data_IF_793885513413
#
_entry.id   IF_793885513413
#
_cell.length_a   1.000
_cell.length_b   1.000
_cell.length_c   1.000
_cell.angle_alpha   90.00
_cell.angle_beta   90.00
_cell.angle_gamma   90.00
#
_symmetry.space_group_name_H-M   'P 1'
#
loop_
_entity.id
_entity.type
_entity.pdbx_description
1 polymer ?
#
# COMPACT_ATOMS: atom_id res chain seq x y z
N UNK A 1 -4.03 -6.64 -11.34
CA UNK A 1 -3.09 -5.92 -10.12
C UNK A 1 -2.44 -7.03 -9.63
N UNK A 2 -1.21 -7.49 -9.27
CA UNK A 2 -0.23 -8.13 -8.72
C UNK A 2 0.42 -7.79 -7.40
N UNK A 3 0.57 -8.21 -6.63
CA UNK A 3 0.92 -7.86 -5.34
C UNK A 3 2.74 -8.22 -5.23
N UNK A 4 3.17 -7.05 -4.83
CA UNK A 4 4.74 -7.07 -5.06
C UNK A 4 4.69 -8.11 -4.31
N UNK A 5 5.89 -9.44 -4.99
CA UNK A 5 6.43 -10.24 -4.12
C UNK A 5 8.36 -9.62 -4.02
N UNK A 6 8.52 -9.72 -2.86
CA UNK A 6 9.77 -9.46 -1.92
C UNK A 6 10.71 -10.39 -1.43
N UNK A 7 11.69 -11.16 -1.99
CA UNK A 7 12.77 -11.75 -0.59
C UNK A 7 14.06 -10.88 -0.03
N UNK A 8 13.88 -10.84 0.87
CA UNK A 8 15.03 -10.32 1.91
C UNK A 8 16.14 -11.28 2.15
N UNK A 9 17.50 -10.58 2.98
CA UNK A 9 18.55 -11.72 3.60
C UNK A 9 17.98 -11.98 4.52
N UNK A 10 18.22 -13.04 5.60
CA UNK A 10 18.54 -12.93 6.62
C UNK A 10 19.59 -11.65 7.42
N UNK A 11 18.95 -11.04 9.03
CA UNK A 11 19.42 -9.63 9.12
C UNK A 11 19.34 -8.29 8.12
N UNK A 12 18.22 -8.62 7.23
CA UNK A 12 17.95 -7.67 6.84
C UNK A 12 16.93 -6.23 7.75
N UNK A 13 16.63 -5.19 7.11
CA UNK A 13 16.24 -4.31 8.05
C UNK A 13 14.45 -5.13 8.31
N UNK A 14 13.97 -4.85 9.70
CA UNK A 14 12.57 -5.52 9.91
C UNK A 14 12.81 -6.69 10.23
N UNK A 15 13.74 -7.85 10.11
CA UNK A 15 13.57 -9.10 10.21
C UNK A 15 13.92 -9.32 11.98
N UNK A 16 14.33 -8.55 12.76
CA UNK A 16 14.04 -8.97 14.11
C UNK A 16 12.90 -8.50 14.15
N UNK A 17 11.64 -7.66 14.09
CA UNK A 17 10.46 -6.97 14.35
C UNK A 17 9.81 -8.58 15.37
N UNK A 18 9.24 -7.96 16.38
CA UNK A 18 8.53 -8.82 17.20
C UNK A 18 7.40 -8.43 17.13
N UNK A 19 6.64 -7.34 16.16
CA UNK A 19 5.46 -7.29 16.20
C UNK A 19 4.83 -7.66 14.75
N UNK A 20 3.34 -8.39 15.06
CA UNK A 20 2.88 -9.57 14.20
C UNK A 20 1.80 -8.83 13.21
N UNK A 21 1.52 -9.00 12.37
CA UNK A 21 1.25 -8.37 11.16
C UNK A 21 -0.08 -7.97 11.50
N UNK A 22 -1.11 -8.51 12.42
CA UNK A 22 -2.55 -7.90 12.97
C UNK A 22 -2.03 -6.52 13.65
N UNK A 23 -1.21 -6.63 14.52
CA UNK A 23 -0.67 -5.71 15.49
C UNK A 23 -0.64 -3.94 14.21
N UNK A 24 0.00 -4.74 13.48
CA UNK A 24 0.71 -3.47 12.42
C UNK A 24 -0.34 -2.39 11.66
N UNK A 25 -1.53 -3.66 11.19
CA UNK A 25 -2.74 -2.81 10.79
C UNK A 25 -3.67 -2.54 11.64
N UNK A 26 -3.82 -2.94 12.74
CA UNK A 26 -4.64 -2.34 13.66
C UNK A 26 -3.67 -1.09 13.82
N UNK A 27 -2.55 -1.09 14.25
CA UNK A 27 -1.49 0.68 14.74
C UNK A 27 -2.16 1.60 13.18
N UNK A 28 -1.81 1.00 12.07
CA UNK A 28 -2.33 1.72 10.95
C UNK A 28 -3.68 2.19 10.68
N UNK A 29 -4.44 1.79 11.62
CA UNK A 29 -6.31 1.89 11.22
C UNK A 29 -6.31 2.70 11.97
N UNK A 30 -5.67 2.51 13.21
CA UNK A 30 -6.02 3.72 14.15
C UNK A 30 -5.02 5.54 14.44
N UNK A 31 -3.93 5.38 13.14
CA UNK A 31 -3.65 6.11 12.50
C UNK A 31 -4.65 7.30 11.54
N UNK A 32 -4.97 6.25 10.65
CA UNK A 32 -5.49 6.69 9.92
C UNK A 32 -6.85 6.81 10.31
N UNK A 33 -7.75 6.74 11.50
CA UNK A 33 -8.82 7.13 12.29
C UNK A 33 -8.44 8.35 12.71
N UNK A 34 -7.51 8.56 13.35
CA UNK A 34 -6.96 9.77 14.07
C UNK A 34 -6.95 11.10 12.73
N UNK A 35 -6.60 10.98 11.57
CA UNK A 35 -6.75 11.87 10.56
C UNK A 35 -7.82 11.77 9.76
N UNK A 36 -8.73 11.34 10.71
CA UNK A 36 -10.46 11.28 9.89
C UNK A 36 -10.60 10.54 8.41
N UNK A 37 -9.50 9.75 8.41
CA UNK A 37 -10.35 9.07 7.34
C UNK A 37 -11.42 8.23 7.42
N UNK A 38 -12.30 7.86 6.72
CA UNK A 38 -13.52 6.95 6.75
C UNK A 38 -13.69 5.23 6.05
N UNK A 39 -14.20 5.01 6.02
CA UNK A 39 -14.58 3.55 5.31
C UNK A 39 -13.54 2.73 5.45
N UNK A 40 -12.38 2.80 5.85
CA UNK A 40 -11.48 1.68 6.56
C UNK A 40 -11.58 0.17 6.23
N UNK A 41 -11.18 -0.25 5.36
CA UNK A 41 -11.84 -2.29 5.61
C UNK A 41 -10.39 -2.82 5.17
N UNK A 42 -9.99 -3.50 5.76
CA UNK A 42 -8.84 -4.63 5.10
C UNK A 42 -9.64 -5.54 4.45
N UNK A 43 -9.23 -6.00 3.19
CA UNK A 43 -9.60 -7.54 2.22
C UNK A 43 -8.65 -8.13 2.35
N UNK A 44 -8.49 -9.10 2.66
CA UNK A 44 -7.44 -10.77 2.54
C UNK A 44 -8.28 -11.71 1.71
N UNK A 45 -7.15 -11.76 0.85
CA UNK A 45 -8.05 -12.91 -0.57
C UNK A 45 -6.59 -13.90 -0.21
N UNK A 46 -7.22 -14.87 -0.01
CA UNK A 46 -6.92 -16.39 0.61
C UNK A 46 -7.23 -17.70 -0.44
N UNK A 47 -7.27 -16.88 -1.64
CA UNK A 47 -7.92 -17.61 -2.81
C UNK A 47 -6.65 -18.61 -3.58
N UNK A 48 -6.02 -17.60 -3.65
CA UNK A 48 -4.60 -18.07 -4.95
C UNK A 48 -3.50 -18.30 -3.54
N UNK A 49 -2.58 -19.39 -4.11
CA UNK A 49 -1.24 -19.58 -3.64
C UNK A 49 -0.84 -19.22 -2.63
N UNK A 50 -0.95 -17.57 -2.30
CA UNK A 50 -0.39 -16.28 -1.54
C UNK A 50 -1.69 -16.01 -1.05
N UNK A 51 -1.27 -15.25 0.68
CA UNK A 51 -2.23 -14.42 1.12
C UNK A 51 -1.82 -13.34 0.04
N UNK A 52 -2.93 -12.60 0.00
CA UNK A 52 -2.96 -10.69 -0.37
C UNK A 52 -3.41 -10.47 0.53
N UNK A 53 -3.22 -9.20 1.18
CA UNK A 53 -3.72 -8.20 2.02
C UNK A 53 -3.79 -6.93 1.39
N UNK A 54 -5.07 -6.31 1.37
CA UNK A 54 -5.09 -4.91 0.82
C UNK A 54 -6.00 -4.13 1.98
N UNK A 55 -5.28 -3.23 2.10
CA UNK A 55 -6.08 -1.73 2.98
C UNK A 55 -6.36 -0.58 2.03
N UNK A 56 -8.34 -0.42 2.26
CA UNK A 56 -9.02 0.15 1.44
C UNK A 56 -9.37 1.36 2.62
N UNK A 57 -9.21 2.85 1.99
CA UNK A 57 -10.05 3.81 3.27
C UNK A 57 -10.23 5.26 2.21
N UNK A 58 -10.43 5.59 2.43
CA UNK A 58 -11.15 7.57 2.23
C UNK A 58 -10.71 8.60 3.26
N UNK A 59 -10.56 10.17 2.28
CA UNK A 59 -10.46 10.52 3.18
C UNK A 59 -10.88 12.06 1.94
N UNK A 60 -11.69 13.18 2.58
CA UNK A 60 -12.38 14.10 1.78
C UNK A 60 -13.02 13.27 0.36
N UNK A 61 -13.43 12.24 0.14
CA UNK A 61 -14.07 11.53 -1.10
C UNK A 61 -13.11 11.25 -1.63
N UNK A 62 -11.97 10.58 -1.33
CA UNK A 62 -10.84 10.54 -2.50
C UNK A 62 -10.23 9.00 -1.47
N UNK A 63 -10.25 7.91 -2.84
CA UNK A 63 -10.16 6.60 -2.14
C UNK A 63 -8.40 6.47 -2.61
N UNK A 64 -8.60 5.70 -1.22
CA UNK A 64 -6.73 5.14 -0.88
C UNK A 64 -6.62 3.90 -1.20
N UNK A 65 -5.77 2.97 -1.51
CA UNK A 65 -5.48 1.55 -1.68
C UNK A 65 -4.15 1.54 -1.21
N UNK A 66 -3.43 0.56 -0.15
CA UNK A 66 -2.44 -0.19 0.33
C UNK A 66 -2.57 -1.39 0.09
N UNK A 67 -1.60 -1.81 -0.84
CA UNK A 67 -1.26 -3.36 -1.04
C UNK A 67 -0.01 -3.57 -0.29
N UNK A 68 -0.53 -4.70 0.69
CA UNK A 68 1.15 -5.38 1.71
C UNK A 68 2.02 -5.99 0.87
N UNK A 69 3.14 -5.56 0.66
CA UNK A 69 4.16 -6.25 -0.17
C UNK A 69 3.91 -7.90 0.29
N UNK A 70 3.99 -8.83 -0.34
CA UNK A 70 4.74 -10.47 0.11
C UNK A 70 6.21 -10.41 0.15
N UNK A 71 6.87 -10.65 1.27
CA UNK A 71 7.75 -10.78 2.06
C UNK A 71 8.30 -12.01 2.43
N UNK A 72 9.43 -12.97 1.97
CA UNK A 72 10.04 -14.00 1.98
C UNK A 72 11.61 -13.45 2.68
N UNK A 73 11.73 -14.42 3.17
CA UNK A 73 12.89 -14.66 4.06
C UNK A 73 13.82 -15.85 3.69
N UNK A 74 14.76 -15.03 2.82
CA UNK A 74 15.87 -16.48 2.35
C UNK A 74 16.06 -17.12 3.79
N UNK A 75 15.75 -18.61 3.13
CA UNK A 75 16.84 -19.85 4.41
C UNK A 75 17.84 -20.08 3.57
N UNK A 76 18.76 -20.57 4.26
CA UNK A 76 19.95 -21.57 3.85
C UNK A 76 19.37 -23.04 4.54
N UNK A 77 19.56 -23.66 3.57
CA UNK A 77 18.65 -25.56 3.75
C UNK A 77 17.84 -26.02 3.09
N UNK A 78 16.72 -24.37 3.73
CA UNK A 78 15.17 -24.47 3.84
C UNK A 78 14.12 -23.86 2.78
N UNK A 79 13.31 -23.95 2.45
CA UNK A 79 12.57 -22.92 2.06
C UNK A 79 12.21 -21.84 2.65
N UNK A 80 11.89 -20.80 1.92
CA UNK A 80 12.14 -19.30 2.61
C UNK A 80 10.77 -19.44 3.18
N UNK A 81 10.96 -18.30 3.83
CA UNK A 81 10.01 -18.29 5.32
C UNK A 81 9.10 -16.82 4.75
N UNK A 82 7.69 -17.03 4.70
CA UNK A 82 6.89 -15.91 4.65
C UNK A 82 6.87 -15.18 5.54
N UNK A 83 7.51 -13.60 5.71
CA UNK A 83 7.38 -12.78 6.46
C UNK A 83 6.05 -11.28 6.39
N UNK A 84 5.06 -11.58 6.54
CA UNK A 84 4.27 -10.67 6.52
C UNK A 84 4.03 -9.72 7.77
N UNK A 85 4.77 -10.19 8.89
CA UNK A 85 5.38 -9.15 10.32
C UNK A 85 5.96 -8.11 9.68
N UNK A 86 7.05 -8.78 8.88
CA UNK A 86 7.98 -7.36 8.22
C UNK A 86 7.42 -6.52 7.15
N UNK A 87 6.26 -6.97 6.42
CA UNK A 87 5.61 -6.36 5.43
C UNK A 87 4.15 -5.47 6.15
N UNK A 88 3.89 -5.73 7.50
CA UNK A 88 3.17 -4.53 7.93
C UNK A 88 4.14 -3.60 8.48
N UNK A 89 5.50 -3.64 9.25
CA UNK A 89 5.96 -2.78 10.02
C UNK A 89 6.65 -2.08 8.74
N UNK A 90 7.14 -2.66 8.17
CA UNK A 90 7.06 -1.47 6.76
C UNK A 90 5.81 -0.54 5.92
N UNK A 91 4.97 -1.08 6.03
CA UNK A 91 4.13 -0.15 5.63
C UNK A 91 3.49 0.60 6.80
N UNK A 92 3.35 -0.03 8.08
CA UNK A 92 3.13 1.05 9.39
C UNK A 92 4.04 2.60 9.17
N UNK A 93 5.42 1.97 9.07
CA UNK A 93 6.77 2.97 9.68
C UNK A 93 6.26 4.10 8.36
N UNK A 94 6.17 3.14 6.91
CA UNK A 94 5.84 4.77 5.87
C UNK A 94 4.78 5.49 5.81
N UNK A 95 3.50 4.91 6.55
CA UNK A 95 2.54 6.02 6.61
C UNK A 95 2.82 6.57 8.03
N UNK A 96 3.17 6.20 8.99
CA UNK A 96 4.19 6.98 9.88
C UNK A 96 4.22 7.87 9.80
N UNK A 97 5.51 8.14 8.89
CA UNK A 97 6.07 9.12 8.47
C UNK A 97 5.91 10.13 7.68
N UNK A 98 4.30 9.41 6.78
CA UNK A 98 3.80 10.77 5.97
C UNK A 98 2.97 11.21 7.24
N UNK A 99 2.38 10.56 7.82
CA UNK A 99 1.17 11.41 8.98
C UNK A 99 2.24 12.38 9.13
N UNK A 100 3.63 11.95 9.94
CA UNK A 100 4.21 13.29 10.62
C UNK A 100 4.27 14.73 9.91
N UNK A 101 5.04 14.30 8.45
CA UNK A 101 4.65 14.89 8.05
C UNK A 101 2.87 16.18 7.34
N UNK A 102 2.14 15.41 7.32
CA UNK A 102 0.97 16.34 7.71
C UNK A 102 0.76 17.14 8.87
N UNK A 103 0.83 16.41 9.45
CA UNK A 103 0.98 16.74 11.18
C UNK A 103 1.58 18.65 11.13
N UNK A 104 2.93 18.16 10.66
CA UNK A 104 3.86 19.59 10.79
C UNK A 104 3.49 20.36 9.55
N UNK A 105 2.54 19.89 9.05
CA UNK A 105 1.66 20.90 7.66
C UNK A 105 3.23 21.32 6.52
N UNK A 106 3.98 20.51 6.73
CA UNK A 106 4.70 20.13 5.39
C UNK A 106 3.60 19.25 3.94
N UNK A 107 3.30 18.46 4.14
CA UNK A 107 2.46 18.19 2.83
C UNK A 107 0.96 18.19 3.35
N UNK A 108 -0.12 18.64 2.33
CA UNK A 108 -1.42 17.66 2.91
C UNK A 108 -1.83 16.40 2.87
N UNK A 109 -2.41 16.04 3.36
CA UNK A 109 -3.19 14.74 3.41
C UNK A 109 -3.15 14.11 1.96
N UNK A 110 -3.58 14.76 1.10
CA UNK A 110 -3.53 14.25 -0.50
C UNK A 110 -2.22 13.84 -1.20
N UNK A 111 -0.97 14.93 -1.01
CA UNK A 111 0.20 14.63 -1.27
C UNK A 111 0.84 13.69 -0.41
N UNK A 112 0.33 14.02 0.94
CA UNK A 112 1.38 12.87 1.75
C UNK A 112 1.11 11.63 0.85
N UNK A 113 -0.38 10.92 0.91
CA UNK A 113 -0.71 10.05 0.24
C UNK A 113 -1.05 9.47 -0.95
N UNK A 114 -0.39 10.48 -2.04
CA UNK A 114 -0.56 10.47 -3.66
C UNK A 114 -0.64 9.01 -3.75
N UNK A 115 0.79 8.20 -3.54
CA UNK A 115 0.97 7.12 -3.80
C UNK A 115 0.36 6.28 -3.88
N UNK A 116 -0.88 6.27 -2.95
CA UNK A 116 -1.87 5.37 -2.84
C UNK A 116 -3.23 5.61 -3.14
N UNK A 117 -3.13 6.53 -4.08
CA UNK A 117 -4.88 6.72 -4.26
C UNK A 117 -4.86 5.73 -5.34
N UNK A 118 -6.22 5.34 -4.93
CA UNK A 118 -7.01 4.16 -5.51
C UNK A 118 -7.22 5.12 -7.20
N UNK A 119 -7.06 4.14 -8.30
CA UNK A 119 -7.66 4.48 -9.92
C UNK A 119 -7.75 3.30 -10.05
N UNK A 120 -8.85 2.87 -11.21
CA UNK A 120 -8.98 1.55 -11.63
C UNK A 120 -8.02 1.31 -12.65
N UNK A 121 -8.02 0.27 -13.12
CA UNK A 121 -6.62 -0.61 -13.57
C UNK A 121 -8.00 -1.10 -14.67
N UNK A 122 -6.78 -1.30 -15.85
CA UNK A 122 -7.85 -1.91 -17.14
C UNK A 122 -9.22 -2.67 -16.87
N UNK A 123 -9.44 -3.53 -15.61
CA UNK A 123 -10.12 -4.47 -15.72
C UNK A 123 -11.66 -3.46 -14.82
N UNK A 124 -10.85 -2.21 -14.29
CA UNK A 124 -12.00 -1.60 -13.28
C UNK A 124 -11.85 -1.89 -11.83
N UNK A 125 -10.90 -2.40 -11.63
CA UNK A 125 -10.65 -2.76 -10.04
C UNK A 125 -9.55 -1.70 -9.68
N UNK A 126 -9.61 -1.46 -8.21
CA UNK A 126 -8.79 -0.16 -7.53
C UNK A 126 -7.32 -0.80 -7.79
N UNK A 127 -6.46 0.45 -8.15
CA UNK A 127 -5.08 -0.01 -8.33
C UNK A 127 -4.15 1.56 -7.58
N UNK A 128 -3.55 1.19 -6.63
CA UNK A 128 -2.41 2.26 -6.45
C UNK A 128 -1.66 3.30 -7.03
N UNK A 129 -1.89 4.41 -6.90
CA UNK A 129 -1.10 5.39 -8.14
C UNK A 129 0.17 4.72 -8.88
N UNK A 130 0.80 4.65 -7.35
CA UNK A 130 2.40 4.37 -7.74
C UNK A 130 2.65 3.11 -8.53
N UNK A 131 1.69 2.01 -8.38
CA UNK A 131 1.72 0.62 -9.73
C UNK A 131 1.60 0.97 -10.82
N UNK A 132 0.32 2.65 -10.95
CA UNK A 132 -0.25 2.66 -12.31
C UNK A 132 0.54 3.16 -12.79
N UNK A 133 1.95 4.16 -12.33
CA UNK A 133 2.36 4.77 -12.87
C UNK A 133 3.72 3.83 -13.29
N UNK A 134 4.25 2.92 -12.60
CA UNK A 134 5.39 2.27 -13.05
C UNK A 134 5.02 0.81 -13.90
N UNK A 135 3.79 0.89 -13.94
CA UNK A 135 3.47 -0.19 -15.55
C UNK A 135 3.17 0.99 -16.35
N UNK A 136 3.08 2.18 -16.88
CA UNK A 136 2.44 2.67 -17.44
C UNK A 136 4.09 3.82 -18.04
N UNK A 137 5.21 3.59 -17.17
CA UNK A 137 6.26 4.53 -17.18
C UNK A 137 6.70 4.85 -18.74
N UNK A 138 6.34 3.74 -19.72
CA UNK A 138 7.02 4.18 -21.24
C UNK A 138 5.67 5.22 -21.59
N UNK A 139 4.47 5.27 -21.47
CA UNK A 139 3.89 5.89 -21.86
C UNK A 139 4.12 7.88 -21.21
N UNK A 140 4.03 7.91 -19.80
CA UNK A 140 4.35 8.76 -18.93
C UNK A 140 5.62 9.42 -19.50
N UNK A 141 6.46 9.12 -19.74
CA UNK A 141 7.97 9.58 -20.84
C UNK A 141 7.82 9.80 -22.11
N UNK A 142 6.90 9.18 -22.79
CA UNK A 142 6.83 9.81 -24.13
C UNK A 142 5.38 10.68 -24.20
N UNK A 143 4.81 10.96 -23.24
CA UNK A 143 3.45 12.14 -23.43
C UNK A 143 2.50 11.63 -23.95
N UNK A 144 2.06 10.54 -23.65
CA UNK A 144 1.08 9.75 -24.29
C UNK A 144 0.22 9.65 -23.49
N UNK A 145 0.49 9.85 -21.90
CA UNK A 145 -0.20 9.20 -20.79
C UNK A 145 -1.47 10.41 -20.48
N UNK A 146 -2.79 9.73 -20.56
CA UNK A 146 -3.91 10.85 -20.26
C UNK A 146 -4.36 10.01 -19.06
N UNK A 147 -4.44 11.01 -17.69
CA UNK A 147 -4.91 10.77 -16.77
C UNK A 147 -5.97 11.18 -16.28
N UNK A 148 -6.55 11.58 -17.61
CA UNK A 148 -8.11 12.04 -17.03
C UNK A 148 -9.35 10.64 -17.45
N UNK A 149 -8.74 10.22 -18.14
CA UNK A 149 -9.60 9.00 -18.30
C UNK A 149 -9.17 7.09 -17.42
N UNK A 150 -8.42 7.75 -16.47
CA UNK A 150 -8.02 6.95 -15.53
C UNK A 150 -8.72 7.03 -14.47
N UNK A 151 -8.41 8.50 -13.82
CA UNK A 151 -9.53 8.99 -12.70
C UNK A 151 -10.92 8.64 -12.75
N UNK A 152 -11.60 8.27 -11.66
CA UNK A 152 -12.90 7.55 -11.34
C UNK A 152 -13.45 9.38 -11.53
N UNK A 153 -14.81 8.93 -12.97
CA UNK A 153 -15.47 10.68 -13.12
C UNK A 153 -16.08 10.86 -11.92
N UNK A 154 -15.76 12.04 -11.28
CA UNK A 154 -16.38 12.66 -10.29
C UNK A 154 -17.32 12.28 -9.91
N UNK A 155 -18.19 11.36 -9.49
CA UNK A 155 -19.97 11.53 -9.20
C UNK A 155 -19.68 12.63 -7.95
N UNK A 156 -19.71 13.75 -8.40
CA UNK A 156 -20.38 14.82 -7.60
C UNK A 156 -21.66 15.09 -6.32
#
# INVERSE_FOLDING_TARGET
MSHKIVKIQPGANYTGTTVNFDRSVMQIQAMLEKHNCSRIAIQKDMRGELPTVTLLFEKANLPYIIEFPIIYEKRRNTPDKLRMDVSGRIIHDRIKALLIEVDLNILDFSQGMMAFLAIPDKTGRPEALQDYVLENKGQIASGTFDITYQLPSGRV
#
